data_IF_980421688316
#
_entry.id   IF_980421688316
#
_cell.length_a   1.000
_cell.length_b   1.000
_cell.length_c   1.000
_cell.angle_alpha   90.00
_cell.angle_beta   90.00
_cell.angle_gamma   90.00
#
_symmetry.space_group_name_H-M   'P 1'
#
loop_
_entity.id
_entity.type
_entity.pdbx_description
1 polymer ?
#
# COMPACT_ATOMS: atom_id res chain seq x y z
N UNK A 1 5.63 20.16 -12.34
CA UNK A 1 5.21 21.71 -11.31
C UNK A 1 5.98 22.88 -12.11
N UNK A 2 4.59 24.32 -12.38
CA UNK A 2 5.14 24.72 -12.97
C UNK A 2 5.70 26.34 -12.22
N UNK A 3 6.72 26.36 -12.27
CA UNK A 3 7.16 27.73 -11.51
C UNK A 3 6.63 29.05 -11.90
N UNK A 4 6.31 30.18 -10.47
CA UNK A 4 5.98 31.19 -10.47
C UNK A 4 6.45 31.73 -11.46
N UNK A 5 7.40 32.18 -11.74
CA UNK A 5 8.08 32.64 -12.96
C UNK A 5 7.81 32.29 -14.50
N UNK A 6 7.30 30.51 -14.44
CA UNK A 6 6.71 30.42 -15.72
C UNK A 6 5.00 30.66 -15.89
N UNK A 7 4.12 30.47 -14.61
CA UNK A 7 3.08 31.16 -14.77
C UNK A 7 2.50 32.54 -15.11
N UNK A 8 3.39 33.36 -14.18
CA UNK A 8 3.51 35.03 -14.55
C UNK A 8 3.76 35.21 -15.95
N UNK A 9 4.88 34.57 -16.47
CA UNK A 9 5.90 34.26 -18.33
C UNK A 9 4.40 34.28 -19.03
N UNK A 10 3.49 32.92 -18.81
CA UNK A 10 2.70 32.09 -19.89
C UNK A 10 1.24 33.32 -19.39
N UNK A 11 1.11 34.40 -18.24
CA UNK A 11 -0.17 35.13 -18.08
C UNK A 11 -0.03 36.33 -18.99
N UNK A 12 1.33 36.46 -19.33
CA UNK A 12 2.01 37.89 -19.46
C UNK A 12 2.16 37.77 -21.28
N UNK A 13 2.24 36.48 -21.51
CA UNK A 13 2.45 36.22 -23.54
C UNK A 13 0.72 36.27 -23.75
N UNK A 14 0.00 36.61 -23.57
CA UNK A 14 -1.69 36.11 -23.54
C UNK A 14 -1.85 37.36 -24.14
N UNK A 15 -2.65 37.83 -25.57
CA UNK A 15 -3.19 39.31 -25.71
C UNK A 15 -4.07 39.74 -25.07
N UNK A 16 -4.88 38.80 -24.31
CA UNK A 16 -6.54 38.51 -23.68
C UNK A 16 -5.89 39.89 -22.99
N UNK A 17 -6.85 40.86 -23.42
CA UNK A 17 -6.63 42.15 -22.22
C UNK A 17 -7.21 42.54 -20.58
N UNK A 18 -7.94 40.92 -20.72
CA UNK A 18 -8.97 40.46 -18.95
C UNK A 18 -7.43 39.80 -18.47
N UNK A 19 -6.67 38.76 -18.83
CA UNK A 19 -5.31 38.24 -18.93
C UNK A 19 -4.46 38.94 -18.42
N UNK A 20 -3.98 40.26 -19.18
CA UNK A 20 -3.14 41.11 -18.55
C UNK A 20 -3.53 42.36 -17.53
N UNK A 21 -4.84 42.19 -16.88
CA UNK A 21 -5.38 42.71 -15.69
C UNK A 21 -4.95 41.78 -14.86
N UNK A 22 -5.57 40.54 -15.40
CA UNK A 22 -5.76 39.43 -13.94
C UNK A 22 -3.99 39.21 -13.40
N UNK A 23 -2.95 39.06 -14.64
CA UNK A 23 -1.51 38.92 -14.54
C UNK A 23 -1.14 40.13 -13.96
N UNK A 24 -1.59 41.53 -14.00
CA UNK A 24 -1.18 42.63 -13.21
C UNK A 24 -1.51 42.21 -11.41
N UNK A 25 -2.53 42.13 -11.56
CA UNK A 25 -3.45 41.92 -10.17
C UNK A 25 -2.90 40.85 -9.08
N UNK A 26 -2.21 40.05 -9.85
CA UNK A 26 -1.77 38.32 -9.48
C UNK A 26 0.01 39.75 -9.16
N UNK A 27 0.37 40.29 -9.88
CA UNK A 27 1.52 40.50 -9.64
C UNK A 27 1.70 41.38 -8.33
N UNK A 28 0.99 42.38 -8.21
CA UNK A 28 0.88 43.23 -7.16
C UNK A 28 0.78 42.49 -5.88
N UNK A 29 -0.27 41.42 -5.70
CA UNK A 29 -0.41 40.79 -4.58
C UNK A 29 0.95 39.67 -4.51
N UNK A 30 1.23 39.47 -5.16
CA UNK A 30 2.52 38.06 -4.90
C UNK A 30 3.52 39.41 -4.68
N UNK A 31 3.99 40.77 -4.57
CA UNK A 31 4.71 41.67 -4.38
C UNK A 31 4.62 42.18 -2.87
N UNK A 32 3.29 41.90 -2.48
CA UNK A 32 2.76 42.59 -1.28
C UNK A 32 3.84 42.45 0.28
N UNK A 33 4.33 43.35 0.78
CA UNK A 33 5.30 42.82 2.08
C UNK A 33 4.60 42.05 3.09
N UNK A 34 4.96 40.85 3.48
CA UNK A 34 4.78 40.13 4.61
C UNK A 34 5.73 40.74 5.85
N UNK A 35 4.78 41.57 6.91
CA UNK A 35 5.39 42.29 7.78
C UNK A 35 5.57 40.86 9.04
N UNK A 36 6.83 40.90 9.72
CA UNK A 36 7.04 39.95 11.04
C UNK A 36 6.55 38.59 10.97
N UNK A 37 7.32 37.48 10.29
CA UNK A 37 7.29 36.45 10.53
C UNK A 37 7.64 36.22 11.82
N UNK A 38 7.01 35.33 13.15
CA UNK A 38 7.23 35.74 14.15
C UNK A 38 7.85 33.90 14.52
N UNK A 39 9.11 34.40 14.25
CA UNK A 39 10.20 33.56 15.04
C UNK A 39 10.88 34.14 15.79
N UNK A 40 10.56 33.32 17.32
CA UNK A 40 11.37 33.74 18.75
C UNK A 40 12.87 33.29 18.24
N UNK A 41 13.68 34.03 18.31
CA UNK A 41 15.01 34.06 17.41
C UNK A 41 16.10 34.07 19.56
N UNK A 42 14.86 34.22 20.35
CA UNK A 42 15.88 34.93 21.60
C UNK A 42 16.27 33.53 22.45
N UNK A 43 15.52 32.89 21.78
CA UNK A 43 15.66 31.08 22.68
C UNK A 43 16.57 30.20 22.11
N UNK A 44 16.66 30.49 20.72
CA UNK A 44 17.54 29.71 20.01
C UNK A 44 19.15 29.71 20.19
N UNK A 45 19.51 28.86 20.08
CA UNK A 45 21.19 28.24 19.76
C UNK A 45 21.86 29.05 18.85
N UNK A 46 23.18 29.50 19.00
CA UNK A 46 23.85 30.09 18.03
C UNK A 46 23.75 28.87 16.21
N UNK A 47 23.83 27.57 16.66
CA UNK A 47 23.91 27.07 15.77
C UNK A 47 22.79 26.76 14.72
N UNK A 48 21.39 26.62 15.60
CA UNK A 48 20.34 26.89 14.84
C UNK A 48 19.90 28.27 14.01
N UNK A 49 20.60 29.24 14.80
CA UNK A 49 20.31 30.40 14.02
C UNK A 49 21.14 30.42 13.23
N UNK A 50 22.16 29.81 12.73
CA UNK A 50 23.47 29.74 11.52
C UNK A 50 22.52 28.56 10.85
N UNK A 51 21.44 28.00 11.17
CA UNK A 51 21.11 27.10 10.01
C UNK A 51 19.63 27.46 9.45
N UNK A 52 18.88 28.07 10.54
CA UNK A 52 17.96 28.95 10.09
C UNK A 52 18.05 30.27 9.45
N UNK A 53 19.02 30.72 9.54
CA UNK A 53 19.62 32.14 8.42
C UNK A 53 19.67 31.83 6.58
N UNK A 54 20.65 30.44 7.22
CA UNK A 54 20.76 29.42 5.44
C UNK A 54 19.60 29.06 4.80
N UNK A 55 18.60 28.22 5.88
CA UNK A 55 17.23 28.08 5.06
C UNK A 55 16.66 29.11 5.04
N UNK A 56 16.31 30.49 5.60
CA UNK A 56 15.71 31.72 5.27
C UNK A 56 16.71 33.13 5.27
N UNK A 57 17.42 33.19 4.21
CA UNK A 57 18.23 34.16 4.22
C UNK A 57 17.23 35.27 4.52
N UNK A 58 18.08 36.42 5.53
CA UNK A 58 17.00 37.36 5.44
C UNK A 58 15.95 37.76 6.44
N UNK A 59 15.59 36.89 7.61
CA UNK A 59 14.16 36.74 8.69
C UNK A 59 13.77 37.53 8.86
N UNK A 60 14.42 38.70 9.13
CA UNK A 60 14.59 40.36 10.22
C UNK A 60 14.38 41.48 9.30
N UNK A 61 13.69 41.36 7.69
CA UNK A 61 13.47 41.85 6.91
C UNK A 61 12.03 41.61 6.02
N UNK A 62 11.20 42.86 5.59
CA UNK A 62 10.33 42.61 5.11
C UNK A 62 10.39 41.96 4.05
N UNK A 63 9.99 40.63 3.74
CA UNK A 63 9.69 39.72 2.08
C UNK A 63 8.73 39.84 1.60
N UNK A 64 8.41 39.78 0.38
CA UNK A 64 7.18 39.56 -0.62
C UNK A 64 6.65 37.55 -0.28
N UNK A 65 5.35 38.00 -0.95
CA UNK A 65 4.84 36.58 -1.03
C UNK A 65 5.71 35.67 -2.23
N UNK A 66 6.53 36.77 -3.13
CA UNK A 66 7.00 35.96 -3.82
C UNK A 66 8.49 35.68 -3.09
N UNK A 67 8.66 36.24 -2.56
CA UNK A 67 10.19 36.41 -1.74
C UNK A 67 10.33 34.54 -0.89
N UNK A 68 9.10 34.62 -0.17
CA UNK A 68 8.51 33.76 0.33
C UNK A 68 8.66 31.89 0.03
N UNK A 69 7.97 32.26 -1.19
CA UNK A 69 7.35 31.45 -2.39
C UNK A 69 8.90 30.74 -2.67
N UNK A 70 9.83 31.40 -3.22
CA UNK A 70 11.41 31.26 -3.94
C UNK A 70 12.08 30.45 -2.68
N UNK A 71 11.90 31.31 -1.62
CA UNK A 71 12.82 30.96 -0.38
C UNK A 71 12.06 29.23 0.02
N UNK A 72 10.89 28.77 0.00
CA UNK A 72 10.18 27.69 0.26
C UNK A 72 10.75 26.51 -0.77
N UNK A 73 10.63 27.18 -2.12
CA UNK A 73 11.69 26.24 -3.83
C UNK A 73 12.55 25.82 -3.16
N UNK A 74 13.62 27.13 -3.07
CA UNK A 74 15.03 26.81 -2.79
C UNK A 74 15.41 25.53 -1.90
N UNK A 75 14.17 26.02 -0.43
CA UNK A 75 14.63 24.92 0.21
C UNK A 75 14.35 23.46 -0.49
N UNK A 76 13.19 23.43 -0.90
CA UNK A 76 12.63 22.11 -1.19
C UNK A 76 14.07 21.86 -2.41
N UNK A 77 14.65 22.42 -3.44
CA UNK A 77 15.65 22.54 -4.10
C UNK A 77 17.08 21.87 -3.12
N UNK A 78 16.96 22.41 -2.40
CA UNK A 78 18.13 22.20 -1.26
C UNK A 78 18.11 21.25 -0.82
N UNK A 79 16.91 20.70 -0.22
CA UNK A 79 16.82 18.96 0.38
C UNK A 79 16.93 18.09 -0.57
N UNK A 80 16.79 18.12 -1.72
CA UNK A 80 17.02 17.39 -2.93
C UNK A 80 18.95 17.55 -3.20
N UNK A 81 19.60 18.53 -2.10
CA UNK A 81 20.70 18.53 -2.43
C UNK A 81 21.30 17.63 -1.29
N UNK A 82 21.88 16.35 -1.64
CA UNK A 82 22.75 15.44 -1.38
C UNK A 82 23.62 16.13 0.36
N UNK A 83 24.17 17.47 -0.14
CA UNK A 83 24.73 17.85 1.03
C UNK A 83 23.98 18.45 2.28
N UNK A 84 22.99 19.49 1.81
CA UNK A 84 21.78 20.01 2.85
C UNK A 84 21.37 19.17 3.48
N UNK A 85 20.76 17.70 2.92
CA UNK A 85 20.05 16.57 3.52
C UNK A 85 21.01 15.89 4.94
N UNK A 86 22.20 15.55 4.22
CA UNK A 86 23.37 15.29 5.04
C UNK A 86 23.49 16.19 5.84
N UNK A 87 23.64 17.48 6.09
CA UNK A 87 23.47 18.97 7.08
C UNK A 87 22.51 18.54 8.10
N UNK A 88 20.90 18.43 7.61
CA UNK A 88 19.96 18.35 8.32
C UNK A 88 19.97 16.73 9.12
N UNK A 89 20.32 15.81 8.57
CA UNK A 89 19.93 14.42 9.36
C UNK A 89 21.53 14.58 10.21
N UNK A 90 22.72 15.37 9.66
CA UNK A 90 23.40 15.37 11.20
C UNK A 90 23.12 16.36 11.77
N UNK A 91 23.14 16.81 12.13
CA UNK A 91 21.95 18.25 13.22
C UNK A 91 20.73 17.48 14.20
N UNK A 92 20.26 16.61 13.33
CA UNK A 92 19.22 15.78 13.65
C UNK A 92 19.79 14.42 14.66
N UNK A 93 20.66 14.01 13.95
CA UNK A 93 21.38 12.53 15.20
C UNK A 93 22.28 13.36 16.07
N UNK A 94 23.03 14.63 16.28
CA UNK A 94 23.50 15.27 17.49
C UNK A 94 22.68 16.06 18.17
N UNK A 95 21.67 16.35 18.36
CA UNK A 95 20.72 17.05 19.03
C UNK A 95 19.16 16.04 19.33
N UNK A 96 19.02 14.98 18.22
CA UNK A 96 17.78 13.97 18.76
C UNK A 96 18.23 12.44 17.99
N UNK A 97 19.20 11.75 19.22
CA UNK A 97 19.59 10.73 18.50
C UNK A 97 18.74 9.74 19.13
N UNK A 98 17.71 9.75 18.51
CA UNK A 98 16.55 8.66 19.63
C UNK A 98 16.68 7.53 19.12
N UNK A 99 17.01 6.81 18.10
CA UNK A 99 16.92 5.61 17.51
C UNK A 99 18.23 4.81 17.26
N UNK A 100 19.15 5.80 17.39
CA UNK A 100 20.79 5.50 17.18
C UNK A 100 21.33 4.08 17.97
N UNK A 101 20.90 3.59 18.87
CA UNK A 101 21.03 3.10 20.55
C UNK A 101 19.80 2.09 20.50
N UNK A 102 19.08 2.16 20.06
CA UNK A 102 17.90 1.25 20.07
C UNK A 102 18.10 -0.37 20.17
N UNK A 103 18.68 -1.30 20.92
CA UNK A 103 18.00 -2.63 20.51
C UNK A 103 17.42 -3.09 20.32
N UNK A 104 15.62 -2.93 20.44
CA UNK A 104 14.23 -2.70 20.43
C UNK A 104 13.91 -2.07 19.07
N UNK A 105 13.20 -2.64 18.08
CA UNK A 105 12.79 -1.51 17.59
C UNK A 105 11.22 -1.79 16.90
N UNK A 106 10.21 -2.44 18.01
CA UNK A 106 8.96 -2.54 18.13
C UNK A 106 8.36 -1.20 17.67
N UNK A 107 7.36 -0.63 17.07
CA UNK A 107 6.77 0.85 17.06
C UNK A 107 6.43 1.08 18.59
N UNK A 108 5.93 0.10 19.80
CA UNK A 108 6.19 0.67 20.87
C UNK A 108 7.01 1.59 21.24
N UNK A 109 8.46 0.92 21.21
CA UNK A 109 9.27 1.07 21.54
C UNK A 109 9.73 2.66 21.05
N UNK A 110 9.42 2.89 19.28
CA UNK A 110 9.65 3.84 18.70
C UNK A 110 9.48 5.01 19.23
N UNK A 111 7.52 5.06 19.88
CA UNK A 111 6.72 5.77 19.75
C UNK A 111 6.76 6.26 21.78
N UNK A 112 7.46 5.49 22.14
CA UNK A 112 8.00 5.89 24.05
C UNK A 112 9.21 6.74 23.82
N UNK A 113 9.91 6.55 22.66
CA UNK A 113 11.41 7.09 22.25
C UNK A 113 10.87 7.99 21.48
N UNK A 114 9.76 8.67 20.82
CA UNK A 114 9.82 9.85 20.35
C UNK A 114 8.60 10.85 21.25
N UNK A 115 7.87 9.95 22.07
CA UNK A 115 7.03 10.77 23.54
C UNK A 115 8.49 11.17 23.91
N UNK A 116 9.23 10.43 24.71
CA UNK A 116 10.60 11.48 25.62
C UNK A 116 11.52 12.43 24.97
N UNK A 117 11.35 12.60 23.53
CA UNK A 117 11.99 13.39 22.75
C UNK A 117 11.34 14.62 22.87
N UNK A 118 12.26 16.35 22.39
CA UNK A 118 11.71 17.10 22.19
C UNK A 118 10.50 17.10 21.49
N UNK A 119 9.82 15.80 21.13
CA UNK A 119 9.09 16.72 20.04
C UNK A 119 7.45 16.02 20.59
N UNK A 120 7.67 15.05 21.97
CA UNK A 120 6.57 14.61 22.54
C UNK A 120 5.09 14.09 21.98
N UNK A 121 5.41 13.14 20.75
CA UNK A 121 4.95 12.75 19.88
C UNK A 121 4.84 11.50 19.59
N UNK A 122 3.68 10.66 18.81
CA UNK A 122 3.82 9.06 18.17
C UNK A 122 4.34 9.83 17.07
N UNK A 123 4.97 8.17 16.41
CA UNK A 123 4.92 8.58 15.22
C UNK A 123 3.56 9.08 14.20
N UNK A 124 2.66 8.39 14.32
CA UNK A 124 1.82 8.34 13.78
C UNK A 124 1.33 10.52 13.78
N UNK A 125 1.20 10.93 14.82
CA UNK A 125 1.34 12.40 15.11
C UNK A 125 1.95 13.04 14.51
N UNK A 126 3.32 12.35 14.50
CA UNK A 126 4.11 13.63 13.45
C UNK A 126 4.00 13.10 11.88
N UNK A 127 3.66 11.99 11.75
CA UNK A 127 3.49 11.98 10.21
C UNK A 127 1.49 13.14 9.51
N UNK A 128 1.00 12.89 10.53
CA UNK A 128 -0.09 13.72 10.30
C UNK A 128 -0.07 15.20 10.69
N UNK A 129 0.66 15.70 11.51
CA UNK A 129 1.41 17.12 11.56
C UNK A 129 2.22 17.31 10.35
N UNK A 130 3.23 16.40 10.04
CA UNK A 130 4.44 16.54 8.50
C UNK A 130 3.08 16.85 7.44
N UNK A 131 1.87 16.19 7.15
CA UNK A 131 0.74 16.40 5.99
C UNK A 131 0.25 17.81 6.77
N UNK A 132 0.41 18.62 7.45
CA UNK A 132 -0.78 19.63 7.66
C UNK A 132 -2.24 19.17 7.99
N UNK A 133 -2.32 17.82 8.38
CA UNK A 133 -4.01 17.72 8.22
C UNK A 133 -4.41 17.30 7.18
N UNK A 134 -4.02 17.89 5.87
CA UNK A 134 -4.49 17.67 4.79
C UNK A 134 -4.91 16.34 4.45
N UNK A 135 -6.04 15.21 3.43
CA UNK A 135 -6.04 14.16 3.21
C UNK A 135 -5.14 13.60 2.23
N UNK A 136 -4.19 12.97 2.51
CA UNK A 136 -3.39 13.05 1.81
C UNK A 136 -3.42 11.32 2.06
N UNK A 137 -2.80 10.73 0.29
CA UNK A 137 -2.79 9.21 0.06
C UNK A 137 -2.00 8.50 1.33
N UNK A 138 -2.09 7.17 1.66
CA UNK A 138 -1.62 6.07 1.88
C UNK A 138 -0.18 6.47 2.10
N UNK A 139 0.33 6.04 0.59
CA UNK A 139 1.58 6.46 0.09
C UNK A 139 2.62 7.78 0.85
N UNK A 140 1.48 8.75 0.71
CA UNK A 140 2.50 10.22 0.77
C UNK A 140 2.41 9.94 2.75
N UNK A 141 1.60 9.50 3.44
CA UNK A 141 2.05 9.28 4.90
C UNK A 141 3.12 8.31 4.99
N UNK A 142 3.02 7.48 4.37
CA UNK A 142 4.53 6.32 4.10
C UNK A 142 5.52 6.70 4.22
N UNK A 143 5.85 7.34 3.55
CA UNK A 143 7.25 8.39 2.39
C UNK A 143 7.39 8.78 3.27
N UNK A 144 6.23 9.80 3.73
CA UNK A 144 6.97 11.19 5.28
C UNK A 144 7.16 9.97 5.94
N UNK A 145 6.37 8.85 6.75
CA UNK A 145 6.89 8.28 7.89
C UNK A 145 8.61 7.87 7.61
N UNK A 146 8.69 7.32 6.74
CA UNK A 146 10.48 6.69 6.04
C UNK A 146 11.33 7.72 6.74
N UNK A 147 11.23 8.77 6.24
CA UNK A 147 11.70 9.94 6.29
C UNK A 147 11.87 10.24 7.52
N UNK A 148 11.27 10.49 8.67
CA UNK A 148 10.93 10.87 9.98
C UNK A 148 11.59 9.52 10.69
N UNK A 149 11.57 8.31 10.45
CA UNK A 149 12.54 7.10 10.59
C UNK A 149 13.82 7.59 10.53
N UNK A 150 14.19 7.78 9.49
CA UNK A 150 15.64 8.27 8.69
C UNK A 150 16.25 9.47 9.67
N UNK A 151 15.55 10.11 9.65
CA UNK A 151 15.95 11.77 10.53
C UNK A 151 16.45 11.46 12.19
N UNK A 152 15.65 10.40 12.49
CA UNK A 152 15.92 9.80 13.93
C UNK A 152 16.73 8.93 13.82
N UNK A 153 17.06 8.55 13.13
CA UNK A 153 18.41 7.61 13.07
C UNK A 153 18.24 6.20 12.87
N UNK A 154 17.07 5.80 12.74
CA UNK A 154 16.47 4.23 12.87
C UNK A 154 17.42 3.33 12.30
N UNK A 155 17.88 3.46 10.97
CA UNK A 155 18.40 2.88 9.79
C UNK A 155 19.60 2.67 10.05
N UNK A 156 20.45 3.50 11.78
CA UNK A 156 21.82 2.84 11.77
C UNK A 156 23.16 3.47 10.80
N UNK A 157 22.77 4.23 9.32
CA UNK A 157 23.26 4.31 8.69
C UNK A 157 23.79 5.56 8.54
N UNK A 158 26.01 5.49 8.23
CA UNK A 158 26.49 6.85 8.37
C UNK A 158 26.20 7.50 7.39
N UNK A 159 26.24 8.89 8.46
CA UNK A 159 25.51 9.92 7.53
C UNK A 159 25.82 10.38 6.19
N UNK A 160 27.38 9.69 6.38
CA UNK A 160 28.01 9.79 4.36
C UNK A 160 27.47 9.22 3.48
N UNK A 161 26.32 8.58 3.95
CA UNK A 161 25.60 7.95 2.81
C UNK A 161 24.27 7.90 2.61
N UNK A 162 23.85 9.49 3.63
CA UNK A 162 22.41 9.56 3.18
C UNK A 162 22.50 10.59 2.17
N UNK A 163 20.90 10.09 1.38
CA UNK A 163 20.89 10.78 -0.02
C UNK A 163 19.45 10.58 0.05
N UNK A 164 18.43 11.79 0.10
CA UNK A 164 16.68 12.06 0.02
C UNK A 164 16.42 10.88 -1.18
N UNK A 165 16.90 11.03 -2.07
CA UNK A 165 16.23 10.21 -3.84
C UNK A 165 16.32 9.14 -3.09
N UNK A 166 17.24 8.25 -2.52
CA UNK A 166 17.95 6.79 -2.16
C UNK A 166 16.73 6.26 -1.49
N UNK A 167 16.70 7.19 0.05
CA UNK A 167 15.46 7.35 0.73
C UNK A 167 13.98 7.02 0.40
N UNK A 168 13.70 8.18 -0.62
CA UNK A 168 12.34 8.34 -1.32
C UNK A 168 11.99 7.06 -1.74
N UNK A 169 13.09 6.56 -2.61
CA UNK A 169 13.31 5.50 -3.69
C UNK A 169 13.03 3.78 -2.59
N UNK A 170 13.68 3.75 -1.09
CA UNK A 170 13.40 2.91 -0.65
C UNK A 170 12.01 2.83 0.04
N UNK A 171 11.48 4.17 0.18
CA UNK A 171 10.40 4.37 0.76
C UNK A 171 8.86 3.78 0.09
N UNK A 172 9.57 4.05 -1.25
CA UNK A 172 8.84 3.40 -2.85
C UNK A 172 8.48 2.31 -2.70
N UNK A 173 9.82 1.24 -2.37
CA UNK A 173 10.02 0.03 -2.70
C UNK A 173 9.30 -0.70 -1.41
N UNK A 174 9.41 0.21 -0.14
CA UNK A 174 8.45 -0.63 0.66
C UNK A 174 7.07 -0.56 0.78
N UNK A 175 6.85 0.46 0.30
CA UNK A 175 5.30 0.58 0.20
C UNK A 175 4.86 0.17 -1.13
N UNK A 176 5.38 0.21 -1.90
CA UNK A 176 4.57 -1.20 -3.13
C UNK A 176 5.25 -2.62 -2.83
N UNK A 177 5.84 -2.75 -1.77
CA UNK A 177 5.73 -4.01 -1.87
C UNK A 177 4.48 -4.49 -0.54
N UNK A 178 3.89 -3.48 0.10
CA UNK A 178 2.70 -3.47 0.57
C UNK A 178 1.68 -4.62 -0.26
N UNK A 179 1.76 -4.45 -1.57
CA UNK A 179 0.72 -5.23 -1.97
C UNK A 179 1.41 -6.60 -2.78
N UNK A 180 2.20 -7.15 -1.97
CA UNK A 180 3.32 -8.25 -1.51
C UNK A 180 2.89 -8.79 -0.31
N UNK A 181 3.04 -10.04 -0.38
CA UNK A 181 2.98 -11.05 1.28
C UNK A 181 4.34 -10.68 1.76
N UNK A 182 5.26 -10.75 1.30
CA UNK A 182 7.11 -10.43 1.22
C UNK A 182 7.31 -9.64 0.76
N UNK A 183 8.09 -8.76 1.66
CA UNK A 183 8.74 -7.98 1.35
C UNK A 183 10.71 -8.51 1.93
N UNK A 184 11.37 -9.13 0.97
CA UNK A 184 12.31 -9.87 0.66
C UNK A 184 13.67 -9.03 0.70
N UNK A 185 14.86 -8.50 1.45
CA UNK A 185 15.67 -7.41 1.46
C UNK A 185 16.86 -7.84 2.42
N UNK A 186 18.15 -7.40 1.74
CA UNK A 186 19.15 -7.74 2.69
C UNK A 186 19.82 -6.53 3.13
N UNK A 187 18.75 -5.73 2.51
CA UNK A 187 19.61 -4.07 3.13
C UNK A 187 18.23 -4.14 4.68
N UNK A 188 19.29 -4.56 5.89
CA UNK A 188 18.47 -4.01 7.71
C UNK A 188 18.16 -2.52 7.76
N UNK A 189 19.00 -1.77 7.35
CA UNK A 189 18.03 -0.28 6.86
C UNK A 189 16.60 -0.34 7.08
N UNK A 190 16.50 -0.81 5.56
CA UNK A 190 14.79 -0.64 4.71
C UNK A 190 14.13 -1.94 5.67
N UNK A 191 14.94 -3.33 6.44
CA UNK A 191 13.80 -4.16 6.66
C UNK A 191 13.17 -3.28 8.11
N UNK A 192 14.37 -2.83 9.15
CA UNK A 192 14.01 -2.21 9.97
C UNK A 192 12.37 -1.02 9.89
N UNK A 193 13.18 -0.25 8.69
CA UNK A 193 12.21 0.95 9.25
C UNK A 193 11.05 0.74 8.43
N UNK A 194 10.79 -0.63 7.32
CA UNK A 194 9.23 -1.01 6.86
C UNK A 194 8.81 -2.03 7.92
N UNK A 195 9.36 -2.62 8.83
CA UNK A 195 8.38 -3.39 9.71
C UNK A 195 7.97 -2.17 10.68
N UNK A 196 8.43 -1.24 11.11
CA UNK A 196 7.66 0.00 11.75
C UNK A 196 6.57 -0.06 10.96
N UNK A 197 6.83 0.49 10.30
CA UNK A 197 5.64 1.16 9.06
C UNK A 197 4.36 0.41 8.81
N UNK A 198 4.93 -0.89 8.52
CA UNK A 198 3.96 -1.80 8.25
C UNK A 198 2.91 -2.59 9.85
N UNK A 199 3.62 -2.26 10.89
CA UNK A 199 2.78 -1.94 11.89
C UNK A 199 1.99 -0.82 12.81
N UNK A 200 2.74 0.19 11.95
CA UNK A 200 1.83 1.70 12.32
C UNK A 200 0.61 1.82 11.71
N UNK A 201 0.58 0.64 10.39
CA UNK A 201 -0.51 0.83 9.33
C UNK A 201 -0.97 0.23 9.32
N UNK A 202 -0.93 -0.86 10.41
CA UNK A 202 -1.86 -2.24 10.52
C UNK A 202 -1.90 -3.18 8.74
N UNK A 203 -0.63 -2.98 8.19
CA UNK A 203 -0.10 -3.56 6.91
C UNK A 203 0.43 -5.10 7.36
N UNK A 204 -0.02 -6.19 6.40
CA UNK A 204 -0.18 -7.63 6.35
C UNK A 204 1.24 -7.97 6.11
N UNK A 205 2.01 -7.27 5.00
CA UNK A 205 3.51 -7.87 4.43
C UNK A 205 4.39 -8.16 5.52
N UNK A 206 4.76 -9.26 5.37
CA UNK A 206 5.78 -9.38 6.18
C UNK A 206 7.68 -9.29 5.91
N UNK A 207 8.34 -8.85 6.52
CA UNK A 207 9.47 -8.04 6.24
C UNK A 207 10.32 -9.29 6.26
N UNK A 208 11.26 -9.83 5.31
CA UNK A 208 12.31 -10.58 5.84
C UNK A 208 13.90 -10.55 5.33
N UNK A 209 14.76 -10.96 5.38
CA UNK A 209 16.29 -11.25 5.12
C UNK A 209 15.79 -12.53 4.13
N UNK A 210 16.94 -12.49 2.83
CA UNK A 210 16.89 -14.12 2.09
C UNK A 210 17.05 -14.97 3.36
N UNK A 211 17.71 -15.40 4.71
CA UNK A 211 17.30 -16.44 5.12
C UNK A 211 16.68 -16.43 5.59
N UNK A 212 15.69 -15.93 6.14
CA UNK A 212 14.21 -16.09 7.43
C UNK A 212 13.80 -16.56 6.33
N UNK A 213 13.60 -16.01 5.09
CA UNK A 213 12.41 -16.63 4.19
C UNK A 213 12.55 -18.05 3.39
N UNK A 214 13.94 -18.20 3.58
CA UNK A 214 13.73 -19.85 3.13
C UNK A 214 13.62 -20.26 4.62
N UNK A 215 14.14 -20.11 5.70
CA UNK A 215 13.66 -20.55 6.81
C UNK A 215 11.98 -20.88 7.25
N UNK A 216 11.75 -19.68 6.67
CA UNK A 216 9.98 -19.47 6.71
C UNK A 216 9.42 -20.65 5.49
N UNK A 217 9.66 -20.56 4.43
CA UNK A 217 9.52 -21.97 2.73
C UNK A 217 9.62 -22.96 3.33
N UNK A 218 10.80 -22.95 4.15
CA UNK A 218 10.82 -24.47 4.50
C UNK A 218 10.42 -25.71 5.24
N UNK A 219 9.72 -24.50 6.06
CA UNK A 219 8.52 -24.76 6.77
C UNK A 219 7.32 -25.14 6.23
N UNK A 220 7.06 -24.36 5.00
CA UNK A 220 5.30 -24.34 4.54
C UNK A 220 5.77 -25.84 3.76
N UNK A 221 4.23 -26.37 4.41
CA UNK A 221 3.76 -27.38 3.91
C UNK A 221 3.39 -27.51 2.46
N UNK A 222 3.93 -28.15 1.67
CA UNK A 222 3.45 -28.33 0.28
C UNK A 222 2.27 -28.63 0.16
N UNK A 223 1.00 -28.56 0.11
CA UNK A 223 -0.34 -29.00 -0.52
C UNK A 223 0.06 -29.68 -0.88
N UNK A 224 -0.48 -30.91 -0.41
CA UNK A 224 -0.80 -32.30 -1.57
C UNK A 224 -1.50 -32.12 -2.51
N UNK A 225 -1.53 -32.40 -4.06
CA UNK A 225 -2.60 -31.88 -4.67
C UNK A 225 -3.84 -33.04 -3.95
N UNK A 226 -5.08 -32.21 -4.25
CA UNK A 226 -6.17 -32.95 -3.15
C UNK A 226 -7.08 -33.61 -4.63
N UNK A 227 -7.50 -34.29 -4.57
CA UNK A 227 -8.39 -34.71 -5.36
C UNK A 227 -9.31 -34.28 -5.55
N UNK A 228 -10.75 -34.01 -5.97
CA UNK A 228 -11.92 -33.21 -6.68
C UNK A 228 -12.79 -33.79 -5.40
N UNK A 229 -12.79 -34.95 -5.01
CA UNK A 229 -13.81 -35.34 -3.90
C UNK A 229 -13.34 -35.22 -2.76
N UNK A 230 -11.61 -34.73 -2.38
CA UNK A 230 -11.14 -34.54 -1.03
C UNK A 230 -11.31 -33.30 -1.03
N UNK A 231 -10.97 -32.26 -1.96
CA UNK A 231 -11.60 -31.16 -2.08
C UNK A 231 -13.65 -30.68 -1.49
N UNK A 232 -13.94 -31.06 -2.26
CA UNK A 232 -15.36 -30.91 -1.47
C UNK A 232 -15.64 -31.41 -0.10
N UNK A 233 -15.11 -32.65 0.14
CA UNK A 233 -15.47 -32.81 1.81
C UNK A 233 -14.55 -31.92 2.54
N UNK A 234 -13.22 -30.89 2.12
CA UNK A 234 -12.69 -30.11 2.96
C UNK A 234 -13.25 -28.88 2.82
N UNK A 235 -14.14 -28.37 1.75
CA UNK A 235 -14.95 -26.95 1.58
C UNK A 235 -15.71 -27.67 2.90
N UNK A 236 -16.81 -28.80 2.75
CA UNK A 236 -17.97 -29.10 3.60
C UNK A 236 -17.39 -28.67 4.71
N UNK A 237 -16.13 -29.92 5.47
CA UNK A 237 -16.01 -29.47 6.63
C UNK A 237 -15.39 -27.50 7.16
N UNK A 238 -15.00 -27.30 6.30
CA UNK A 238 -14.90 -25.78 6.31
C UNK A 238 -15.79 -24.56 6.72
N UNK A 239 -17.04 -25.33 6.19
CA UNK A 239 -18.41 -24.24 6.31
C UNK A 239 -18.83 -25.30 8.05
N UNK A 240 -18.29 -24.65 8.98
CA UNK A 240 -18.50 -25.15 9.98
C UNK A 240 -18.92 -24.05 10.83
N UNK A 241 -20.06 -24.28 11.64
CA UNK A 241 -20.45 -23.20 12.94
C UNK A 241 -19.15 -22.15 13.46
N UNK A 242 -18.23 -22.45 13.91
CA UNK A 242 -16.76 -22.43 14.46
C UNK A 242 -15.59 -21.76 13.52
N UNK A 243 -15.69 -21.58 12.70
CA UNK A 243 -15.37 -20.78 11.21
C UNK A 243 -15.73 -19.80 10.66
N UNK A 244 -17.50 -19.32 11.42
CA UNK A 244 -18.03 -18.93 10.72
C UNK A 244 -17.74 -16.92 10.91
N UNK A 245 -17.45 -16.15 10.32
CA UNK A 245 -17.13 -14.67 10.30
C UNK A 245 -18.30 -14.14 10.44
N UNK A 246 -18.83 -14.07 9.79
CA UNK A 246 -20.29 -13.18 9.06
C UNK A 246 -21.14 -13.58 8.37
N UNK A 247 -22.76 -13.02 8.62
CA UNK A 247 -23.62 -13.45 8.22
C UNK A 247 -24.52 -11.93 7.68
N UNK A 248 -24.43 -12.14 6.21
CA UNK A 248 -25.14 -11.04 5.62
C UNK A 248 -26.85 -11.06 4.50
N UNK A 249 -27.83 -10.32 4.92
CA UNK A 249 -29.06 -10.55 4.15
C UNK A 249 -29.01 -9.22 3.41
N UNK A 250 -29.01 -9.53 2.27
CA UNK A 250 -29.16 -8.51 0.97
C UNK A 250 -31.12 -8.59 0.45
N UNK A 251 -31.48 -7.51 0.82
CA UNK A 251 -32.75 -7.21 0.77
C UNK A 251 -33.32 -7.27 -1.38
N UNK A 252 -32.19 -6.43 -1.77
CA UNK A 252 -31.89 -6.32 -3.01
C UNK A 252 -32.29 -7.53 -3.76
N UNK A 253 -31.61 -8.79 -3.60
CA UNK A 253 -31.07 -9.83 -4.21
C UNK A 253 -32.23 -11.13 -3.50
N UNK A 254 -32.73 -10.94 -2.12
CA UNK A 254 -33.28 -11.96 -1.33
C UNK A 254 -32.65 -12.94 -0.97
N UNK A 255 -31.14 -12.95 -0.71
CA UNK A 255 -29.77 -13.47 -1.03
C UNK A 255 -29.65 -13.59 0.63
N UNK A 256 -28.77 -14.88 1.37
CA UNK A 256 -28.47 -14.75 2.38
C UNK A 256 -26.81 -15.21 2.14
N UNK A 257 -26.09 -14.66 2.44
CA UNK A 257 -24.52 -14.81 2.22
C UNK A 257 -23.86 -14.70 4.07
N UNK A 258 -22.97 -16.07 3.69
CA UNK A 258 -22.21 -16.50 5.29
C UNK A 258 -20.95 -16.92 4.76
N UNK A 259 -19.81 -15.63 5.45
CA UNK A 259 -18.47 -15.88 5.06
C UNK A 259 -18.13 -16.95 6.13
N UNK A 260 -16.81 -17.61 5.77
CA UNK A 260 -16.50 -18.59 6.49
C UNK A 260 -14.42 -18.21 6.45
N UNK A 261 -13.53 -18.76 7.42
CA UNK A 261 -12.43 -19.15 7.32
C UNK A 261 -11.84 -19.99 7.22
N UNK A 262 -11.69 -20.65 6.24
CA UNK A 262 -10.97 -21.71 6.20
C UNK A 262 -9.55 -22.25 6.99
N UNK A 263 -9.33 -23.91 7.49
CA UNK A 263 -8.03 -24.36 8.27
C UNK A 263 -6.94 -23.32 7.44
N UNK A 264 -6.83 -23.76 6.22
CA UNK A 264 -6.01 -23.29 5.41
C UNK A 264 -6.62 -22.89 3.96
N UNK A 265 -5.72 -22.28 3.20
CA UNK A 265 -6.32 -21.62 1.88
C UNK A 265 -6.13 -23.01 0.72
N UNK A 266 -7.02 -22.74 -0.02
CA UNK A 266 -6.88 -23.41 -1.19
C UNK A 266 -6.17 -23.55 -2.29
N UNK A 267 -6.25 -23.92 -2.74
CA UNK A 267 -4.55 -24.36 -3.67
C UNK A 267 -4.00 -22.69 -3.63
N UNK A 268 -3.15 -22.32 -2.65
CA UNK A 268 -2.67 -21.67 -1.60
C UNK A 268 -3.09 -20.06 -2.55
N UNK A 269 -4.00 -20.00 -2.67
CA UNK A 269 -4.79 -19.17 -3.24
C UNK A 269 -5.77 -18.13 -2.54
N UNK A 270 -7.24 -19.49 -2.28
CA UNK A 270 -8.03 -19.03 -2.07
C UNK A 270 -8.57 -19.60 -0.19
N UNK A 271 -8.29 -18.14 0.11
CA UNK A 271 -8.57 -18.17 2.10
C UNK A 271 -10.15 -17.81 2.94
N UNK A 272 -10.98 -17.24 1.90
CA UNK A 272 -12.16 -17.34 2.52
C UNK A 272 -13.08 -17.68 1.28
N UNK A 273 -14.74 -18.49 1.82
CA UNK A 273 -15.46 -19.37 1.20
C UNK A 273 -16.50 -18.45 2.06
N UNK A 274 -17.49 -17.95 0.66
CA UNK A 274 -19.06 -17.32 0.79
C UNK A 274 -19.89 -18.69 0.84
N UNK A 275 -20.45 -19.16 1.11
CA UNK A 275 -21.95 -19.26 1.42
C UNK A 275 -23.00 -18.83 0.84
N UNK A 276 -23.75 -19.03 -0.26
CA UNK A 276 -25.03 -18.30 -0.39
C UNK A 276 -26.40 -18.92 -0.97
N UNK A 277 -27.00 -18.80 0.02
CA UNK A 277 -27.89 -19.90 0.08
C UNK A 277 -29.76 -18.26 -0.63
N UNK A 278 -29.57 -18.31 -1.95
CA UNK A 278 -30.20 -17.60 -2.36
C UNK A 278 -31.83 -17.99 -3.12
N UNK A 279 -32.54 -17.43 -2.73
CA UNK A 279 -34.19 -17.74 -3.16
C UNK A 279 -34.64 -18.38 -4.62
N UNK A 280 -33.89 -17.27 -5.31
CA UNK A 280 -34.46 -17.76 -6.49
C UNK A 280 -33.06 -18.51 -7.54
N UNK A 281 -31.62 -18.89 -6.78
CA UNK A 281 -30.66 -19.54 -8.19
C UNK A 281 -30.37 -20.60 -7.07
N UNK A 282 -31.11 -20.72 -5.76
CA UNK A 282 -30.59 -21.79 -5.17
C UNK A 282 -29.11 -21.78 -4.15
N UNK A 283 -28.77 -22.73 -3.77
CA UNK A 283 -27.06 -22.37 -3.13
C UNK A 283 -26.18 -22.90 -3.78
N UNK A 284 -24.80 -21.85 -3.50
CA UNK A 284 -23.77 -21.83 -3.93
C UNK A 284 -22.58 -21.74 -3.01
N UNK A 285 -21.15 -21.75 -3.70
CA UNK A 285 -20.12 -21.44 -2.72
C UNK A 285 -19.36 -20.61 -3.29
N UNK A 286 -18.94 -19.93 -3.27
CA UNK A 286 -17.70 -18.81 -3.75
C UNK A 286 -16.48 -19.17 -2.87
N UNK A 287 -15.50 -19.76 -3.38
CA UNK A 287 -14.14 -19.44 -2.65
C UNK A 287 -13.33 -17.99 -3.60
N UNK A 288 -12.73 -17.15 -2.73
CA UNK A 288 -11.69 -16.20 -3.28
C UNK A 288 -11.03 -15.87 -2.28
N UNK A 289 -9.63 -15.15 -2.77
CA UNK A 289 -8.96 -14.57 -1.85
C UNK A 289 -9.61 -13.29 -1.13
N UNK A 290 -8.97 -13.21 0.75
CA UNK A 290 -9.68 -12.01 1.18
C UNK A 290 -8.41 -11.51 0.72
N UNK A 291 -8.71 -10.81 -0.13
CA UNK A 291 -8.41 -9.21 -0.19
C UNK A 291 -8.08 -7.86 0.35
N UNK A 292 -7.16 -8.21 1.52
CA UNK A 292 -6.75 -6.96 2.71
C UNK A 292 -5.91 -6.21 1.81
N UNK A 293 -5.82 -6.23 0.58
CA UNK A 293 -4.83 -5.47 -0.27
C UNK A 293 -5.82 -4.62 -1.31
N UNK A 294 -5.08 -3.20 -1.39
CA UNK A 294 -6.19 -2.39 -2.11
C UNK A 294 -5.69 -2.30 -3.85
N UNK A 295 -5.37 -3.71 -3.87
CA UNK A 295 -5.30 -3.93 -5.25
C UNK A 295 -6.15 -4.43 -5.86
N UNK A 296 -7.04 -4.13 -6.90
CA UNK A 296 -7.72 -5.24 -7.60
C UNK A 296 -7.44 -5.90 -8.90
N UNK A 297 -5.94 -5.76 -9.04
CA UNK A 297 -5.20 -6.25 -10.43
C UNK A 297 -5.25 -7.94 -10.17
N UNK A 298 -5.09 -8.46 -10.80
CA UNK A 298 -4.72 -10.18 -11.36
C UNK A 298 -3.92 -10.08 -12.18
N UNK A 299 -2.55 -10.91 -11.66
CA UNK A 299 -1.42 -11.37 -12.56
C UNK A 299 -1.78 -12.45 -13.53
N UNK A 300 -1.31 -12.33 -15.04
CA UNK A 300 -1.80 -13.71 -16.09
C UNK A 300 -1.07 -15.18 -15.71
N UNK A 301 0.42 -14.54 -14.62
CA UNK A 301 1.05 -15.71 -13.76
C UNK A 301 0.74 -16.60 -12.47
N UNK A 302 -0.16 -15.58 -11.79
CA UNK A 302 -1.30 -16.34 -10.60
C UNK A 302 -2.63 -16.45 -11.27
N UNK A 303 -2.68 -16.20 -12.43
CA UNK A 303 -4.07 -17.33 -12.49
C UNK A 303 -3.79 -18.45 -13.15
N UNK A 304 -3.01 -18.62 -14.15
CA UNK A 304 -2.03 -19.45 -14.48
C UNK A 304 -1.90 -20.76 -13.66
N UNK A 305 -0.67 -20.23 -12.87
CA UNK A 305 -0.40 -21.08 -11.73
C UNK A 305 -1.66 -21.78 -11.39
N UNK A 306 -2.57 -20.57 -10.49
CA UNK A 306 -3.95 -21.28 -10.02
C UNK A 306 -4.40 -22.15 -10.80
N UNK A 307 -4.58 -22.08 -12.18
CA UNK A 307 -5.19 -23.07 -13.21
C UNK A 307 -4.48 -24.21 -13.12
N UNK A 308 -3.34 -24.13 -13.06
CA UNK A 308 -2.67 -25.72 -13.08
C UNK A 308 -2.58 -26.13 -12.35
N UNK A 309 -2.49 -25.61 -10.87
CA UNK A 309 -2.86 -26.42 -9.15
C UNK A 309 -4.35 -26.95 -9.72
N UNK A 310 -5.31 -26.52 -9.89
CA UNK A 310 -6.71 -26.84 -9.87
C UNK A 310 -6.66 -28.20 -10.90
N UNK A 311 -6.40 -28.12 -12.41
CA UNK A 311 -6.02 -28.97 -13.43
C UNK A 311 -5.51 -30.12 -12.94
N UNK A 312 -4.34 -30.05 -12.28
CA UNK A 312 -3.63 -30.97 -11.63
C UNK A 312 -4.25 -31.86 -10.29
N UNK A 313 -5.53 -31.48 -10.33
CA UNK A 313 -6.14 -31.96 -8.91
C UNK A 313 -7.27 -32.54 -9.62
N UNK A 314 -8.13 -31.80 -10.52
CA UNK A 314 -9.35 -32.82 -11.15
C UNK A 314 -9.37 -33.29 -12.36
N UNK A 315 -7.92 -32.84 -12.89
CA UNK A 315 -7.75 -33.24 -14.36
C UNK A 315 -8.80 -32.18 -15.42
N UNK A 316 -8.77 -32.72 -16.31
CA UNK A 316 -9.05 -31.71 -17.86
C UNK A 316 -10.75 -31.11 -17.56
N UNK A 317 -10.92 -30.20 -17.79
CA UNK A 317 -11.96 -29.23 -17.70
C UNK A 317 -13.23 -29.88 -18.91
N UNK A 318 -14.22 -29.57 -18.66
CA UNK A 318 -15.57 -29.76 -19.50
C UNK A 318 -15.27 -29.37 -21.27
N UNK A 319 -14.30 -28.63 -21.27
CA UNK A 319 -13.90 -28.15 -22.57
C UNK A 319 -12.92 -28.84 -23.09
N UNK A 320 -12.26 -30.24 -22.19
CA UNK A 320 -11.02 -30.96 -22.39
C UNK A 320 -10.05 -30.01 -22.48
N UNK A 321 -9.89 -28.75 -22.05
CA UNK A 321 -8.56 -27.83 -22.16
C UNK A 321 -7.66 -28.43 -20.98
N UNK A 322 -6.38 -28.46 -20.91
CA UNK A 322 -4.87 -28.69 -20.30
C UNK A 322 -4.76 -27.67 -19.69
N UNK A 323 -3.62 -27.91 -19.62
CA UNK A 323 -2.54 -26.36 -18.65
C UNK A 323 -2.80 -25.05 -19.40
N UNK A 324 -2.79 -23.94 -18.31
CA UNK A 324 -3.64 -22.86 -18.51
C UNK A 324 -2.08 -22.58 -20.09
N UNK A 325 -2.52 -22.11 -21.09
CA UNK A 325 -2.11 -21.24 -22.30
C UNK A 325 -1.91 -19.64 -22.06
N UNK A 326 -0.64 -19.30 -21.92
CA UNK A 326 -0.25 -17.94 -22.02
C UNK A 326 -1.05 -17.04 -22.46
N UNK A 327 -0.67 -17.64 -23.97
CA UNK A 327 -0.51 -16.75 -25.01
C UNK A 327 -1.93 -16.60 -25.57
N UNK A 328 -3.22 -17.75 -25.64
CA UNK A 328 -4.75 -17.51 -25.64
C UNK A 328 -5.26 -16.94 -24.70
N UNK A 329 -5.31 -17.34 -23.36
CA UNK A 329 -6.15 -17.16 -22.26
C UNK A 329 -5.83 -15.51 -22.13
N UNK A 330 -4.53 -15.22 -21.67
CA UNK A 330 -3.96 -13.61 -21.27
C UNK A 330 -4.49 -12.89 -22.61
N UNK A 331 -4.61 -13.28 -23.84
CA UNK A 331 -5.59 -12.39 -24.41
C UNK A 331 -7.04 -12.31 -24.29
N UNK A 332 -7.71 -13.71 -24.03
CA UNK A 332 -9.18 -13.79 -23.92
C UNK A 332 -9.38 -12.59 -22.80
N UNK A 333 -8.74 -13.03 -21.69
CA UNK A 333 -8.93 -12.13 -20.11
C UNK A 333 -8.58 -10.46 -20.34
N UNK A 334 -7.47 -10.14 -21.31
CA UNK A 334 -7.27 -8.59 -21.76
C UNK A 334 -8.68 -8.26 -22.56
N UNK A 335 -9.09 -8.88 -23.30
CA UNK A 335 -10.54 -9.01 -24.01
C UNK A 335 -12.09 -8.89 -23.18
N UNK A 336 -11.78 -9.41 -22.05
CA UNK A 336 -12.72 -9.44 -21.34
C UNK A 336 -13.93 -10.65 -21.69
N UNK A 337 -13.48 -11.81 -22.59
CA UNK A 337 -13.89 -12.70 -22.70
C UNK A 337 -13.61 -13.99 -22.10
N UNK A 338 -12.36 -13.93 -21.47
CA UNK A 338 -11.98 -15.45 -21.00
C UNK A 338 -13.76 -16.08 -20.31
N UNK A 339 -14.23 -17.11 -20.62
CA UNK A 339 -15.36 -17.42 -19.96
C UNK A 339 -15.23 -18.45 -18.47
N UNK A 340 -13.36 -18.56 -18.87
CA UNK A 340 -12.99 -19.33 -17.04
C UNK A 340 -12.61 -21.13 -17.55
N UNK A 341 -12.80 -21.97 -16.58
CA UNK A 341 -12.56 -23.30 -16.16
C UNK A 341 -13.60 -23.97 -15.67
N UNK A 342 -14.36 -24.72 -16.53
CA UNK A 342 -15.43 -25.43 -16.09
C UNK A 342 -15.57 -27.09 -15.68
N UNK A 343 -15.54 -27.44 -14.41
CA UNK A 343 -15.67 -28.76 -14.25
C UNK A 343 -17.01 -29.17 -13.88
N UNK A 344 -17.58 -30.32 -14.20
CA UNK A 344 -18.85 -30.99 -14.45
C UNK A 344 -18.98 -32.33 -13.58
N UNK A 345 -19.78 -31.90 -12.23
CA UNK A 345 -20.30 -33.19 -11.14
C UNK A 345 -21.25 -33.66 -11.25
N UNK A 346 -22.12 -34.78 -10.06
CA UNK A 346 -22.96 -35.39 -10.18
C UNK A 346 -23.67 -34.28 -9.29
N UNK A 347 -25.03 -33.83 -9.95
CA UNK A 347 -25.77 -32.60 -9.26
C UNK A 347 -24.88 -31.07 -8.63
N UNK A 348 -23.61 -30.93 -9.00
CA UNK A 348 -23.04 -29.22 -9.27
C UNK A 348 -22.12 -29.13 -10.05
N UNK A 349 -21.48 -28.07 -10.60
CA UNK A 349 -20.69 -27.79 -11.39
C UNK A 349 -19.78 -26.80 -10.89
N UNK A 350 -18.08 -26.74 -11.08
CA UNK A 350 -17.37 -25.71 -10.61
C UNK A 350 -16.78 -25.13 -11.64
N UNK A 351 -17.07 -23.70 -11.26
CA UNK A 351 -16.20 -22.70 -12.26
C UNK A 351 -15.18 -22.27 -11.71
N UNK A 352 -14.07 -22.04 -12.66
CA UNK A 352 -12.99 -21.02 -11.99
C UNK A 352 -12.98 -19.63 -12.74
N UNK A 353 -13.19 -18.70 -12.36
CA UNK A 353 -13.94 -17.11 -13.34
C UNK A 353 -13.22 -15.97 -12.83
N UNK A 354 -13.13 -14.84 -13.31
CA UNK A 354 -13.27 -13.57 -13.40
C UNK A 354 -14.43 -13.20 -12.83
N UNK A 355 -14.64 -12.72 -11.59
CA UNK A 355 -15.80 -12.19 -11.48
C UNK A 355 -16.25 -10.82 -11.52
N UNK A 356 -17.25 -10.33 -11.99
CA UNK A 356 -17.43 -9.47 -13.04
C UNK A 356 -17.19 -8.23 -11.76
N UNK A 357 -18.14 -8.43 -10.86
CA UNK A 357 -18.15 -7.39 -10.08
C UNK A 357 -16.64 -6.98 -9.01
N UNK A 358 -16.13 -7.92 -9.08
CA UNK A 358 -14.83 -7.95 -7.92
C UNK A 358 -13.53 -7.76 -8.60
N UNK A 359 -13.60 -8.26 -9.96
CA UNK A 359 -12.37 -8.26 -10.64
C UNK A 359 -11.69 -9.37 -10.58
N UNK A 360 -11.92 -10.21 -9.48
CA UNK A 360 -11.11 -11.37 -8.56
C UNK A 360 -11.43 -12.61 -9.16
N UNK A 361 -10.25 -13.28 -9.07
CA UNK A 361 -10.40 -14.89 -9.61
C UNK A 361 -11.19 -15.46 -8.75
N UNK A 362 -12.28 -15.90 -8.78
CA UNK A 362 -12.90 -17.04 -7.75
C UNK A 362 -13.18 -18.41 -8.45
N UNK A 363 -13.12 -18.90 -7.43
CA UNK A 363 -13.80 -20.56 -7.50
C UNK A 363 -15.18 -20.94 -7.12
N UNK A 364 -16.27 -21.41 -7.75
CA UNK A 364 -17.54 -21.44 -7.66
C UNK A 364 -17.87 -22.56 -7.27
N UNK A 365 -18.70 -23.19 -6.98
CA UNK A 365 -19.35 -24.14 -6.71
C UNK A 365 -20.76 -24.17 -6.23
N UNK A 366 -21.48 -24.44 -7.71
CA UNK A 366 -23.04 -24.55 -8.12
C UNK A 366 -23.70 -25.42 -8.01
N UNK A 367 -24.32 -25.91 -7.01
CA UNK A 367 -25.41 -26.76 -7.20
C UNK A 367 -26.55 -27.01 -8.15
N UNK A 368 -26.87 -27.69 -8.58
CA UNK A 368 -27.54 -27.86 -9.99
C UNK A 368 -29.06 -28.75 -9.43
N UNK A 369 -30.25 -28.28 -9.29
CA UNK A 369 -31.65 -28.61 -8.25
C UNK A 369 -31.64 -29.78 -8.89
N UNK A 370 -31.82 -30.55 -8.20
CA UNK A 370 -32.16 -32.10 -8.54
C UNK A 370 -33.62 -31.15 -9.46
N UNK A 371 -33.87 -31.71 -10.61
CA UNK A 371 -35.05 -32.03 -11.15
C UNK A 371 -36.15 -32.80 -10.67
N UNK A 372 -37.25 -32.21 -9.87
CA UNK A 372 -38.40 -33.12 -9.21
C UNK A 372 -38.83 -33.80 -10.61
N UNK A 373 -38.63 -34.59 -10.46
CA UNK A 373 -39.24 -35.63 -11.53
C UNK A 373 -40.69 -35.77 -11.10
N UNK A 374 -41.39 -35.07 -11.78
CA UNK A 374 -43.34 -34.82 -11.62
C UNK A 374 -43.71 -36.05 -12.02
N UNK A 375 -44.27 -36.59 -11.05
CA UNK A 375 -45.58 -37.50 -10.40
C UNK A 375 -46.63 -37.18 -10.35
#
# INVERSE_FOLDING_TARGET
MTTYTKLVKELNNDEDPLMKVISSQLKQLFELPIHNIPVDTENLRPQDLEMISKIFPGLNTSFSLSDMFNHMQKFNEQLSDQKNFKDLRRYSLENLPAFSSLKDTSLQTINDTLKASPCGKTLDEMINEHNNGKPVSLNQKFISGFMILNLFGLDQEKNKKANYISLSNDAQHAFYATYSDFLITEDEGLRTKAKVMYENFALKTIVFSAEEFFAYTGNMVTHTQLSIMDFINRVKIDIAPDRLIETTQSTKFNRLTSLYSPVTSYFDYFDLIEFIDDVDTGKGIILRPNKYMQLSYLFYEEIKLITNKIHASFGNDSENKDQFDMELESKAINKGVWEGRIWVLPGAYINLEINKGTQQLSLCIIFVPEKTNGI
#
